data_IF_948114897274
#
_entry.id   IF_948114897274
#
_cell.length_a   1.000
_cell.length_b   1.000
_cell.length_c   1.000
_cell.angle_alpha   90.00
_cell.angle_beta   90.00
_cell.angle_gamma   90.00
#
_symmetry.space_group_name_H-M   'P 1'
#
loop_
_entity.id
_entity.type
_entity.pdbx_description
1 polymer ?
#
# COMPACT_ATOMS: atom_id res chain seq x y z
N UNK A 1 19.83 -10.76 13.68
CA UNK A 1 18.51 -11.45 13.16
C UNK A 1 18.92 -11.87 12.11
N UNK A 2 18.24 -12.87 11.87
CA UNK A 2 18.73 -13.61 10.52
C UNK A 2 18.21 -12.85 9.68
N UNK A 3 19.21 -12.62 7.97
CA UNK A 3 18.73 -11.56 7.00
C UNK A 3 17.35 -11.72 6.34
N UNK A 4 17.01 -13.39 6.58
CA UNK A 4 15.28 -13.01 6.18
C UNK A 4 14.22 -12.44 7.24
N UNK A 5 14.40 -12.44 8.36
CA UNK A 5 13.88 -11.91 9.49
C UNK A 5 14.06 -10.54 9.67
N UNK A 6 14.83 -9.56 9.20
CA UNK A 6 15.11 -8.05 8.76
C UNK A 6 14.30 -7.57 7.50
N UNK A 7 14.44 -8.89 6.00
CA UNK A 7 13.70 -8.19 5.03
C UNK A 7 12.06 -8.39 5.37
N UNK A 8 11.65 -9.37 6.01
CA UNK A 8 9.87 -9.69 6.42
C UNK A 8 9.97 -7.93 7.30
N UNK A 9 10.68 -7.90 8.76
CA UNK A 9 10.17 -6.74 8.93
C UNK A 9 10.29 -5.31 8.43
N UNK A 10 11.27 -5.06 7.50
CA UNK A 10 10.82 -3.96 6.39
C UNK A 10 9.87 -3.93 5.77
N UNK A 11 10.08 -4.95 5.34
CA UNK A 11 8.44 -5.43 4.17
C UNK A 11 7.06 -5.28 5.07
N UNK A 12 6.78 -6.12 6.22
CA UNK A 12 5.93 -5.58 6.68
C UNK A 12 5.67 -4.34 7.71
N UNK A 13 6.68 -3.31 7.96
CA UNK A 13 6.87 -1.78 8.31
C UNK A 13 6.57 -1.51 6.97
N UNK A 14 6.71 -1.55 6.32
CA UNK A 14 6.15 -0.67 5.20
C UNK A 14 4.88 -0.76 4.52
N UNK A 15 4.40 -1.98 4.27
CA UNK A 15 2.89 -2.51 3.93
C UNK A 15 2.18 -1.76 5.41
N UNK A 16 2.63 -2.36 6.21
CA UNK A 16 1.50 -1.41 7.49
C UNK A 16 -0.09 -1.76 7.19
N UNK A 17 0.16 -3.11 7.94
CA UNK A 17 -1.64 -3.39 7.29
C UNK A 17 -2.37 -2.23 8.34
N UNK A 18 -2.28 -1.59 9.58
CA UNK A 18 -3.01 -0.55 9.89
C UNK A 18 -3.00 0.27 9.50
N UNK A 19 -2.06 0.82 8.94
CA UNK A 19 -1.94 2.11 7.98
C UNK A 19 -2.86 2.25 6.60
N UNK A 20 -2.41 0.79 5.87
CA UNK A 20 -3.48 0.52 4.67
C UNK A 20 -4.44 0.19 5.01
N UNK A 21 -5.11 -0.18 6.27
CA UNK A 21 -6.56 -0.11 6.68
C UNK A 21 -7.38 1.02 6.55
N UNK A 22 -6.28 2.54 7.06
CA UNK A 22 -6.51 3.43 7.32
C UNK A 22 -7.18 4.70 5.94
N UNK A 23 -6.08 4.17 5.20
CA UNK A 23 -6.04 4.23 3.44
C UNK A 23 -6.99 3.89 2.75
N UNK A 24 -7.32 2.77 3.06
CA UNK A 24 -8.41 1.89 2.22
C UNK A 24 -10.09 2.25 3.28
N UNK A 25 -9.95 2.65 4.32
CA UNK A 25 -11.33 3.29 4.98
C UNK A 25 -12.24 3.24 4.02
N UNK A 26 -12.65 4.34 3.17
CA UNK A 26 -13.67 4.41 2.22
C UNK A 26 -14.34 2.93 1.55
N UNK A 27 -12.86 1.96 1.50
CA UNK A 27 -13.64 1.20 0.40
C UNK A 27 -13.79 0.11 1.51
N UNK A 28 -13.64 -0.14 3.07
CA UNK A 28 -13.57 -0.84 4.27
C UNK A 28 -15.06 -0.53 4.10
N UNK A 29 -15.47 0.81 4.62
CA UNK A 29 -17.37 1.25 4.82
C UNK A 29 -18.05 0.96 3.90
N UNK A 30 -17.65 1.15 2.53
CA UNK A 30 -18.57 1.39 1.21
C UNK A 30 -18.51 0.32 1.02
N UNK A 31 -18.15 -0.97 0.50
CA UNK A 31 -18.01 -2.03 0.19
C UNK A 31 -18.27 -3.57 0.90
N UNK A 32 -18.81 -4.21 0.21
CA UNK A 32 -19.40 -5.77 0.99
C UNK A 32 -17.89 -6.32 1.08
N UNK A 33 -17.83 -7.13 2.40
CA UNK A 33 -16.84 -7.63 3.07
C UNK A 33 -16.17 -8.78 1.65
N UNK A 34 -16.73 -9.64 0.95
CA UNK A 34 -16.80 -10.41 -0.61
C UNK A 34 -16.15 -9.24 -1.25
N UNK A 35 -16.66 -8.73 -1.79
CA UNK A 35 -15.95 -8.04 -2.71
C UNK A 35 -14.37 -6.99 -2.43
N UNK A 36 -14.47 -6.98 -0.81
CA UNK A 36 -13.36 -6.07 -0.61
C UNK A 36 -12.24 -7.02 -0.43
N UNK A 37 -12.64 -8.45 -0.19
CA UNK A 37 -11.90 -9.66 0.19
C UNK A 37 -10.98 -10.12 -0.95
N UNK A 38 -12.24 -10.14 -1.93
CA UNK A 38 -11.67 -10.68 -3.26
C UNK A 38 -10.75 -9.32 -3.85
N UNK A 39 -11.10 -8.12 -4.09
CA UNK A 39 -10.61 -7.22 -4.71
C UNK A 39 -9.01 -7.18 -3.56
N UNK A 40 -9.03 -7.37 -2.62
CA UNK A 40 -7.37 -7.39 -2.03
C UNK A 40 -6.86 -8.47 -2.08
N UNK A 41 -6.66 -10.01 -2.59
CA UNK A 41 -6.49 -10.96 -2.64
C UNK A 41 -5.83 -10.75 -3.73
N UNK A 42 -7.00 -10.30 -5.24
CA UNK A 42 -6.58 -9.94 -6.36
C UNK A 42 -4.92 -8.73 -6.12
N UNK A 43 -5.46 -7.90 -5.54
CA UNK A 43 -4.56 -6.90 -5.54
C UNK A 43 -2.97 -7.37 -4.81
N UNK A 44 -3.10 -8.10 -3.87
CA UNK A 44 -1.75 -8.94 -3.51
C UNK A 44 -1.41 -9.82 -4.19
N UNK A 45 -1.66 -10.43 -4.93
CA UNK A 45 -1.32 -11.19 -6.24
C UNK A 45 -0.52 -10.49 -6.69
N UNK A 46 -0.77 -9.27 -7.73
CA UNK A 46 -0.12 -8.44 -8.67
C UNK A 46 0.64 -8.04 -7.73
N UNK A 47 0.61 -7.55 -6.55
CA UNK A 47 1.72 -7.22 -5.59
C UNK A 47 3.02 -7.74 -5.93
N UNK A 48 2.27 -9.52 -5.65
CA UNK A 48 3.52 -10.34 -5.25
C UNK A 48 4.33 -10.69 -6.67
N UNK A 49 3.50 -10.50 -7.88
CA UNK A 49 4.16 -10.96 -9.04
C UNK A 49 5.36 -9.32 -9.58
N UNK A 50 4.57 -8.55 -8.91
CA UNK A 50 5.76 -6.75 -9.08
C UNK A 50 6.72 -7.08 -8.30
N UNK A 51 6.61 -7.75 -7.27
CA UNK A 51 7.78 -7.75 -6.32
C UNK A 51 8.99 -8.78 -7.05
N UNK A 52 8.40 -9.76 -6.98
CA UNK A 52 9.16 -11.12 -7.88
C UNK A 52 9.97 -10.34 -8.57
N UNK A 53 9.43 -9.57 -9.72
CA UNK A 53 10.00 -9.14 -11.04
C UNK A 53 11.07 -8.18 -10.49
N UNK A 54 10.82 -6.92 -9.54
CA UNK A 54 11.79 -5.91 -9.13
C UNK A 54 12.81 -6.71 -8.50
N UNK A 55 12.36 -8.06 -7.20
CA UNK A 55 14.00 -9.00 -6.80
C UNK A 55 14.40 -9.10 -7.41
N UNK A 56 14.07 -9.63 -8.80
CA UNK A 56 15.22 -10.55 -9.73
C UNK A 56 15.76 -9.52 -10.73
N UNK A 57 15.03 -8.25 -11.14
CA UNK A 57 15.84 -7.04 -12.37
C UNK A 57 16.60 -5.82 -11.52
N UNK A 58 15.70 -5.85 -10.11
CA UNK A 58 16.62 -4.88 -9.76
C UNK A 58 16.21 -3.49 -10.57
N UNK A 59 16.96 -1.98 -10.00
CA UNK A 59 16.79 -1.09 -10.99
C UNK A 59 16.76 -1.45 -12.46
N UNK A 60 17.58 -2.09 -12.94
CA UNK A 60 17.49 -2.32 -14.65
C UNK A 60 15.92 -2.77 -14.88
N UNK A 61 14.95 -3.14 -14.06
CA UNK A 61 13.48 -3.18 -15.40
C UNK A 61 13.23 -1.34 -15.87
N UNK A 62 13.83 -0.54 -14.32
CA UNK A 62 13.03 0.88 -14.67
C UNK A 62 13.59 1.37 -15.89
N UNK A 63 15.07 0.72 -16.01
CA UNK A 63 15.93 1.57 -17.38
C UNK A 63 15.94 0.75 -18.45
N UNK A 64 16.15 -0.45 -18.28
CA UNK A 64 16.09 -0.66 -19.52
C UNK A 64 14.57 -1.47 -20.10
N UNK A 65 13.45 -1.94 -19.20
CA UNK A 65 12.62 -2.19 -20.01
C UNK A 65 11.44 -0.95 -19.79
N UNK A 66 11.23 -0.12 -19.30
CA UNK A 66 10.34 0.79 -19.26
C UNK A 66 11.05 2.44 -19.42
N UNK A 67 12.30 2.17 -19.65
CA UNK A 67 12.78 3.45 -20.06
C UNK A 67 12.52 4.74 -19.13
N UNK A 68 12.61 4.40 -17.61
CA UNK A 68 12.04 5.78 -17.00
C UNK A 68 13.27 5.34 -15.69
N UNK A 69 13.06 6.86 -15.10
CA UNK A 69 13.81 6.57 -13.76
C UNK A 69 12.84 6.39 -12.83
N UNK A 70 13.32 5.15 -11.78
CA UNK A 70 12.79 5.38 -10.32
C UNK A 70 12.31 6.23 -9.69
N UNK A 71 13.10 7.38 -9.98
CA UNK A 71 12.69 8.88 -9.12
C UNK A 71 11.53 8.94 -9.75
N UNK A 72 11.02 9.06 -10.79
CA UNK A 72 10.31 9.60 -11.49
C UNK A 72 8.59 8.77 -11.39
N UNK A 73 8.82 7.56 -10.68
CA UNK A 73 8.01 6.90 -10.00
C UNK A 73 7.58 7.13 -8.58
N UNK A 74 8.59 7.59 -7.80
CA UNK A 74 8.56 8.31 -6.65
C UNK A 74 7.67 9.52 -6.34
N UNK A 75 8.22 10.10 -7.44
CA UNK A 75 7.40 11.59 -7.54
C UNK A 75 5.72 11.52 -7.53
N UNK A 76 5.47 10.83 -8.68
CA UNK A 76 4.09 10.00 -9.24
C UNK A 76 3.09 9.43 -8.08
N UNK A 77 4.03 8.47 -7.93
CA UNK A 77 3.66 7.73 -6.04
C UNK A 77 3.12 9.06 -5.10
N UNK A 78 3.94 9.77 -5.07
CA UNK A 78 3.74 10.76 -4.17
C UNK A 78 2.61 11.76 -4.16
N UNK A 79 2.93 12.31 -5.94
CA UNK A 79 1.61 12.91 -6.10
C UNK A 79 0.03 12.32 -5.91
N UNK A 80 0.07 11.14 -6.14
CA UNK A 80 -1.26 10.21 -6.10
C UNK A 80 -1.43 9.98 -4.45
N UNK A 81 -0.74 10.11 -3.75
CA UNK A 81 -0.38 9.85 -2.01
C UNK A 81 -0.94 11.49 -1.69
N UNK A 82 -0.66 12.45 -2.15
CA UNK A 82 -0.72 13.82 -1.82
C UNK A 82 -2.40 13.90 -2.00
N UNK A 83 -2.94 13.48 -2.98
CA UNK A 83 -4.50 13.95 -3.97
C UNK A 83 -5.19 12.92 -2.52
N UNK A 84 -5.06 11.75 -2.49
CA UNK A 84 -5.75 11.04 -1.70
C UNK A 84 -5.78 11.63 -0.07
N UNK A 85 -4.57 12.11 0.46
CA UNK A 85 -4.28 12.91 1.73
C UNK A 85 -5.38 14.12 1.89
N UNK A 86 -4.44 15.02 0.76
CA UNK A 86 -5.97 16.04 0.72
C UNK A 86 -7.38 16.09 0.43
N UNK A 87 -7.92 15.33 -0.07
CA UNK A 87 -9.34 15.01 -0.36
C UNK A 87 -9.69 14.37 0.95
N UNK A 88 -9.11 12.98 1.70
CA UNK A 88 -8.86 13.06 3.26
C UNK A 88 -9.52 14.04 4.17
N UNK A 89 -8.77 15.24 4.29
CA UNK A 89 -8.25 15.47 5.00
C UNK A 89 -10.01 16.59 5.26
N UNK A 90 -10.26 16.75 3.85
CA UNK A 90 -10.96 18.25 3.38
C UNK A 90 -12.86 17.33 3.43
N UNK A 91 -12.52 16.27 2.90
CA UNK A 91 -14.18 15.75 2.48
C UNK A 91 -14.56 14.37 3.16
N UNK A 92 -13.39 14.02 4.10
CA UNK A 92 -13.61 12.74 4.79
C UNK A 92 -13.27 11.40 3.91
N UNK A 93 -13.70 10.56 5.03
CA UNK A 93 -13.09 9.15 4.55
C UNK A 93 -13.88 8.37 3.11
N UNK A 94 -15.54 9.30 2.93
CA UNK A 94 -16.48 8.99 1.59
C UNK A 94 -16.40 9.35 0.93
N UNK A 95 -15.45 10.14 -0.21
CA UNK A 95 -15.13 10.78 -1.56
C UNK A 95 -14.14 9.65 -1.63
N UNK A 96 -13.07 9.31 -1.24
CA UNK A 96 -11.91 7.95 -1.71
C UNK A 96 -13.28 6.97 -2.65
N UNK A 97 -13.95 6.55 -1.83
CA UNK A 97 -14.56 5.45 -2.42
C UNK A 97 -14.96 5.77 -4.03
N UNK A 98 -15.40 6.87 -4.19
CA UNK A 98 -15.95 7.19 -5.77
C UNK A 98 -15.36 7.58 -6.70
N UNK A 99 -13.86 7.55 -6.34
CA UNK A 99 -12.20 7.84 -7.68
C UNK A 99 -12.08 6.43 -8.04
N UNK A 100 -12.89 5.51 -7.58
CA UNK A 100 -12.31 4.05 -7.53
C UNK A 100 -12.61 3.68 -8.54
N UNK A 101 -13.94 3.32 -9.21
CA UNK A 101 -14.70 2.88 -10.22
C UNK A 101 -15.27 1.70 -9.58
N UNK A 102 -15.85 0.97 -10.70
CA UNK A 102 -16.89 0.07 -10.05
C UNK A 102 -16.00 -1.34 -9.77
N UNK A 103 -16.42 -2.53 -9.36
CA UNK A 103 -16.01 -3.25 -8.43
C UNK A 103 -15.05 -4.22 -8.63
N UNK A 104 -15.20 -4.47 -10.03
CA UNK A 104 -14.23 -4.91 -11.39
C UNK A 104 -12.52 -4.30 -11.30
N UNK A 105 -12.38 -2.89 -10.78
CA UNK A 105 -11.13 -2.21 -10.71
C UNK A 105 -10.60 -1.91 -9.41
N UNK A 106 -10.96 -2.43 -8.63
CA UNK A 106 -11.08 -2.20 -7.56
C UNK A 106 -9.08 -2.98 -6.72
N UNK A 107 -9.26 -4.03 -7.54
CA UNK A 107 -7.98 -5.08 -7.17
C UNK A 107 -6.43 -4.10 -8.07
N UNK A 108 -7.13 -2.82 -9.12
CA UNK A 108 -5.50 -2.72 -9.60
C UNK A 108 -5.65 -1.29 -8.34
N UNK A 109 -6.76 -0.66 -8.12
CA UNK A 109 -6.35 0.41 -7.05
C UNK A 109 -5.84 -0.06 -5.65
N UNK A 110 -6.16 -1.52 -5.35
CA UNK A 110 -5.53 -1.77 -3.88
C UNK A 110 -3.98 -2.04 -4.41
N UNK A 111 -3.84 -2.88 -5.26
CA UNK A 111 -2.20 -3.13 -5.53
C UNK A 111 -1.71 -1.83 -5.78
N UNK A 112 -1.95 -0.71 -6.37
CA UNK A 112 -1.20 0.60 -6.81
C UNK A 112 -2.24 1.51 -6.39
N UNK A 113 -1.87 2.60 -5.51
CA UNK A 113 -0.37 2.79 -4.87
C UNK A 113 0.02 1.92 -3.58
N UNK A 114 -1.35 1.50 -3.29
CA UNK A 114 -0.94 0.96 -1.58
C UNK A 114 0.19 -0.50 -1.40
N UNK A 115 0.14 -1.49 -1.97
CA UNK A 115 0.67 -2.02 -1.98
C UNK A 115 1.92 -1.97 -2.57
N UNK A 116 1.96 -1.64 -3.94
CA UNK A 116 3.19 -1.46 -4.94
C UNK A 116 3.39 0.15 -4.70
N UNK A 117 3.98 0.70 -4.00
CA UNK A 117 5.14 1.21 -4.02
C UNK A 117 6.43 1.77 -3.95
N UNK A 118 7.42 2.83 -3.99
CA UNK A 118 8.65 3.13 -4.33
C UNK A 118 9.48 2.43 -2.80
N UNK A 119 9.37 2.49 -1.81
CA UNK A 119 9.46 1.82 -0.57
C UNK A 119 9.10 0.11 -0.40
N UNK A 120 7.93 -0.30 -1.47
CA UNK A 120 7.95 -1.72 -1.36
C UNK A 120 8.76 -1.90 -2.34
N UNK A 121 9.28 -2.10 -3.43
CA UNK A 121 9.42 -1.78 -4.69
C UNK A 121 11.11 -2.02 -4.18
N UNK A 122 11.57 -0.96 -3.86
CA UNK A 122 12.61 -0.73 -3.25
C UNK A 122 13.19 -1.86 -2.49
N UNK A 123 12.44 -2.07 -1.34
CA UNK A 123 12.46 -3.04 -0.19
C UNK A 123 12.53 -4.54 -0.76
N UNK A 124 11.83 -4.55 -2.16
CA UNK A 124 12.04 -5.74 -3.42
C UNK A 124 13.40 -6.41 -3.63
N UNK A 125 13.82 -4.98 -4.06
CA UNK A 125 14.90 -4.81 -5.02
C UNK A 125 16.27 -5.19 -3.83
N UNK A 126 16.26 -4.77 -2.36
CA UNK A 126 17.16 -5.06 -1.48
C UNK A 126 16.89 -6.39 -1.08
N UNK A 127 16.09 -6.79 -0.64
CA UNK A 127 15.52 -8.32 -0.64
C UNK A 127 16.24 -9.00 -1.85
N UNK A 128 16.05 -9.30 -2.74
CA UNK A 128 16.34 -9.80 -4.03
C UNK A 128 18.20 -9.75 -4.20
N UNK A 129 18.36 -8.99 -3.55
CA UNK A 129 20.09 -8.80 -3.40
C UNK A 129 20.75 -10.00 -2.36
N UNK A 130 20.08 -9.30 -0.91
CA UNK A 130 20.47 -9.87 0.16
C UNK A 130 20.29 -11.60 0.21
N UNK A 131 19.01 -12.15 -0.46
CA UNK A 131 18.33 -13.39 0.07
C UNK A 131 18.45 -14.23 -1.25
N UNK A 132 18.96 -15.40 -1.35
CA UNK A 132 18.77 -16.26 -2.44
C UNK A 132 16.82 -15.77 -3.00
N UNK A 133 16.95 -16.71 -4.30
CA UNK A 133 15.63 -16.56 -5.01
C UNK A 133 14.60 -17.12 -4.10
N UNK A 134 14.67 -18.19 -3.72
CA UNK A 134 13.16 -18.75 -3.17
C UNK A 134 12.87 -18.32 -1.67
N UNK A 135 14.49 -17.92 -0.45
CA UNK A 135 13.96 -17.09 0.36
C UNK A 135 13.37 -15.97 0.11
N UNK A 136 13.78 -15.13 -0.97
CA UNK A 136 12.90 -13.82 -1.43
C UNK A 136 11.58 -13.88 -1.57
N UNK A 137 11.21 -15.19 -2.63
CA UNK A 137 9.99 -15.49 -2.87
C UNK A 137 9.08 -15.70 -1.25
N UNK A 138 9.79 -16.44 -0.44
CA UNK A 138 9.28 -17.02 0.80
C UNK A 138 8.68 -15.84 1.89
N UNK A 139 9.88 -14.74 1.89
CA UNK A 139 9.46 -13.19 2.84
C UNK A 139 8.72 -12.92 2.12
N UNK A 140 8.29 -12.39 0.61
CA UNK A 140 7.44 -11.80 -0.04
C UNK A 140 6.10 -12.42 0.43
N UNK A 141 5.64 -13.50 0.03
CA UNK A 141 4.74 -14.38 -0.10
C UNK A 141 4.24 -14.22 1.54
N UNK A 142 5.26 -14.73 2.62
CA UNK A 142 4.51 -14.92 3.76
C UNK A 142 4.21 -13.06 4.45
N UNK A 143 4.91 -11.86 3.89
CA UNK A 143 4.71 -10.36 4.55
C UNK A 143 3.25 -10.25 3.55
N UNK A 144 2.80 -10.67 2.58
CA UNK A 144 1.55 -10.37 2.08
C UNK A 144 0.43 -10.92 2.35
N UNK A 145 1.05 -12.24 2.84
CA UNK A 145 -0.79 -13.33 3.33
C UNK A 145 -0.48 -12.48 4.64
N UNK A 146 0.39 -12.25 5.26
CA UNK A 146 -0.25 -11.59 6.67
C UNK A 146 -0.84 -10.44 6.74
N UNK A 147 0.13 -9.08 6.13
CA UNK A 147 -0.90 -7.99 5.68
C UNK A 147 -2.56 -8.28 5.19
N UNK A 148 -2.43 -8.72 3.86
CA UNK A 148 -4.07 -9.18 3.65
C UNK A 148 -4.77 -10.08 4.95
N UNK A 149 -4.68 -10.81 5.40
CA UNK A 149 -4.91 -11.65 6.61
C UNK A 149 -5.45 -10.34 7.55
N UNK A 150 -4.50 -9.65 8.23
CA UNK A 150 -4.70 -8.74 8.81
C UNK A 150 -5.76 -7.53 8.42
N UNK A 151 -5.57 -7.53 7.20
CA UNK A 151 -6.69 -6.06 6.63
C UNK A 151 -8.43 -7.22 6.45
N UNK A 152 -7.73 -8.18 6.22
CA UNK A 152 -9.50 -9.19 6.18
C UNK A 152 -9.86 -8.87 7.19
N UNK A 153 -9.53 -9.06 8.91
CA UNK A 153 -9.69 -9.14 9.78
C UNK A 153 -10.23 -7.94 10.55
N UNK A 154 -9.46 -6.99 9.32
CA UNK A 154 -9.68 -5.70 10.40
C UNK A 154 -10.86 -5.03 9.62
N UNK A 155 -11.44 -6.06 8.34
CA UNK A 155 -12.81 -5.49 7.60
C UNK A 155 -13.64 -6.52 8.21
N UNK A 156 -13.36 -7.33 8.34
CA UNK A 156 -14.43 -8.46 9.41
C UNK A 156 -14.75 -7.48 10.80
N UNK A 157 -13.79 -7.27 11.56
CA UNK A 157 -14.11 -6.53 12.77
C UNK A 157 -15.12 -5.41 12.85
N UNK A 158 -14.54 -4.42 11.48
CA UNK A 158 -15.23 -3.21 11.45
C UNK A 158 -17.07 -3.46 11.41
N UNK A 159 -17.42 -4.88 10.47
CA UNK A 159 -18.67 -4.61 10.23
C UNK A 159 -19.27 -5.47 10.97
N UNK A 160 -18.29 -5.91 11.90
CA UNK A 160 -19.25 -6.66 13.27
C UNK A 160 -19.33 -5.75 14.56
N UNK A 161 -18.81 -4.89 14.60
CA UNK A 161 -18.53 -3.73 15.58
C UNK A 161 -19.49 -2.75 15.30
N UNK A 162 -19.78 -2.57 14.03
CA UNK A 162 -20.46 -1.51 13.41
C UNK A 162 -21.92 -1.72 13.91
N UNK A 163 -22.04 -2.91 13.88
CA UNK A 163 -23.84 -3.40 14.11
C UNK A 163 -24.23 -3.36 15.76
N UNK A 164 -23.52 -2.74 16.38
CA UNK A 164 -23.15 -2.58 17.88
C UNK A 164 -23.13 -1.31 18.62
N UNK A 165 -22.01 -0.50 17.69
CA UNK A 165 -21.53 0.81 18.00
C UNK A 165 -21.55 2.08 16.94
N UNK A 166 -22.41 2.49 16.42
CA UNK A 166 -21.88 2.45 15.02
C UNK A 166 -21.70 4.08 15.26
N UNK A 167 -22.41 4.88 16.04
CA UNK A 167 -22.08 6.14 16.24
C UNK A 167 -20.70 6.76 17.11
N UNK A 168 -20.34 5.85 17.51
CA UNK A 168 -19.05 6.16 18.42
C UNK A 168 -17.75 5.62 17.57
N UNK A 169 -18.14 4.64 16.57
CA UNK A 169 -16.98 3.89 16.05
C UNK A 169 -16.83 5.36 15.00
N UNK A 170 -17.73 5.32 14.32
CA UNK A 170 -17.59 6.41 13.28
C UNK A 170 -16.97 7.57 14.09
N UNK A 171 -17.18 8.16 14.66
CA UNK A 171 -16.20 9.07 15.26
C UNK A 171 -15.01 9.08 15.33
N UNK A 172 -14.62 7.58 16.10
CA UNK A 172 -13.20 7.31 16.30
C UNK A 172 -12.32 7.36 14.86
N UNK A 173 -13.21 6.42 13.88
CA UNK A 173 -12.77 6.72 12.75
C UNK A 173 -12.64 7.51 11.90
N UNK A 174 -13.53 8.66 12.04
CA UNK A 174 -12.92 9.89 10.86
C UNK A 174 -11.94 10.84 11.34
N UNK A 175 -11.84 10.58 13.26
CA UNK A 175 -10.79 11.48 13.41
C UNK A 175 -9.06 10.48 13.11
N UNK A 176 -9.26 9.46 13.49
CA UNK A 176 -8.16 8.53 12.90
C UNK A 176 -7.76 8.49 11.54
N UNK A 177 -8.83 8.77 10.95
CA UNK A 177 -8.86 9.22 9.45
C UNK A 177 -8.18 10.08 8.70
N UNK A 178 -8.52 11.35 9.90
CA UNK A 178 -8.08 12.77 9.33
C UNK A 178 -6.75 12.56 9.90
N UNK A 179 -6.19 12.20 10.96
CA UNK A 179 -5.13 12.39 11.28
C UNK A 179 -4.06 11.19 10.29
N UNK A 180 -4.59 10.09 10.27
CA UNK A 180 -3.43 9.33 9.20
C UNK A 180 -3.15 10.11 7.77
N UNK A 181 -4.64 11.19 7.24
CA UNK A 181 -4.55 11.72 6.03
C UNK A 181 -3.45 12.55 5.86
N UNK A 182 -3.24 13.31 7.51
CA UNK A 182 -1.86 14.18 7.55
C UNK A 182 -0.77 13.28 7.17
N UNK A 183 -0.77 11.95 8.05
CA UNK A 183 0.01 10.70 7.86
C UNK A 183 0.91 10.85 6.40
N UNK A 184 -0.39 9.95 5.58
CA UNK A 184 0.03 10.37 4.14
C UNK A 184 0.60 11.52 3.58
N UNK A 185 -0.13 13.06 3.56
CA UNK A 185 0.40 13.73 2.84
C UNK A 185 1.95 14.05 3.31
N UNK A 186 2.21 13.63 4.24
CA UNK A 186 3.76 14.15 5.18
C UNK A 186 4.53 13.11 4.07
N UNK A 187 3.91 11.62 4.29
CA UNK A 187 4.69 10.84 3.40
C UNK A 187 4.63 10.68 1.69
N UNK A 188 3.38 11.41 1.24
CA UNK A 188 3.40 11.68 -0.13
C UNK A 188 4.58 12.69 -0.55
N UNK A 189 4.65 14.41 0.44
CA UNK A 189 5.68 15.02 0.42
C UNK A 189 7.10 14.34 0.56
N UNK A 190 7.61 13.65 1.66
CA UNK A 190 8.60 12.56 1.71
C UNK A 190 9.00 11.90 0.20
N UNK A 191 8.07 11.42 -0.40
CA UNK A 191 8.16 10.45 -1.46
C UNK A 191 8.85 11.32 -2.90
N UNK A 192 8.04 12.97 -2.71
CA UNK A 192 7.79 13.86 -3.63
C UNK A 192 9.45 14.33 -3.53
N UNK A 193 9.80 14.55 -2.05
CA UNK A 193 11.13 15.21 -2.19
C UNK A 193 12.64 14.34 -2.44
N UNK A 194 12.43 13.36 -1.87
CA UNK A 194 13.23 12.18 -2.36
C UNK A 194 13.22 11.99 -3.45
N UNK A 195 12.37 11.91 -4.64
CA UNK A 195 12.02 11.66 -6.04
C UNK A 195 13.08 13.01 -6.54
N UNK A 196 12.80 14.10 -6.44
CA UNK A 196 13.49 15.22 -6.97
C UNK A 196 14.90 15.24 -6.44
N UNK A 197 15.19 15.07 -5.30
CA UNK A 197 16.57 15.33 -4.96
C UNK A 197 17.44 13.93 -5.39
N UNK A 198 17.20 12.79 -5.88
CA UNK A 198 17.88 11.64 -6.44
C UNK A 198 17.81 12.15 -8.06
N UNK A 199 16.69 12.89 -8.02
CA UNK A 199 16.91 13.20 -9.78
C UNK A 199 17.97 14.48 -10.18
N UNK A 200 18.52 15.25 -8.93
CA UNK A 200 19.29 16.38 -9.06
C UNK A 200 20.98 15.68 -8.71
N UNK A 201 20.69 14.39 -8.44
CA UNK A 201 22.23 13.68 -8.01
C UNK A 201 22.66 13.08 -8.99
N UNK A 202 21.81 12.05 -10.22
CA UNK A 202 22.06 11.44 -10.77
C UNK A 202 22.17 12.24 -12.15
#
# INVERSE_FOLDING_TARGET
MSETLNAFALFFSLLNPFLMSIYMLGIIRNSEAKVFNMALIQGSLISFIVFIIFAKTGEAFFQEVLHVRFESFQIFGGIIFLVIGYRYVFEGADTIGVMRGAPSHLAGTIAMPFMIGPGTISASVITGIQLSLWQTILVIFSTLFLTCSLLILMKYLHDHLQHKYSNYIDLYVDIVGRVAALLIGTIAIDMIVTGVSGIMQG
#
